data_IF_759213355012
#
_entry.id   IF_759213355012
#
_cell.length_a   1.000
_cell.length_b   1.000
_cell.length_c   1.000
_cell.angle_alpha   90.00
_cell.angle_beta   90.00
_cell.angle_gamma   90.00
#
_symmetry.space_group_name_H-M   'P 1'
#
loop_
_entity.id
_entity.type
_entity.pdbx_description
1 polymer ?
#
# COMPACT_ATOMS: atom_id res chain seq x y z
N UNK A 1 16.65 9.22 3.58
CA UNK A 1 15.28 9.73 3.72
C UNK A 1 14.32 9.98 3.25
N UNK A 2 13.15 10.04 2.99
CA UNK A 2 12.14 10.86 2.68
C UNK A 2 12.68 12.06 2.79
N UNK A 3 12.64 13.18 1.45
CA UNK A 3 12.54 14.84 1.83
C UNK A 3 11.20 15.20 2.61
N UNK A 4 11.12 15.97 3.54
CA UNK A 4 10.39 16.93 4.14
C UNK A 4 9.09 17.29 2.86
N UNK A 5 9.51 17.94 2.03
CA UNK A 5 8.10 18.68 0.82
C UNK A 5 8.27 17.01 -0.01
N UNK A 6 8.37 15.90 0.23
CA UNK A 6 8.27 15.25 -1.31
C UNK A 6 6.62 14.88 -0.86
N UNK A 7 6.44 14.30 0.39
CA UNK A 7 4.94 14.42 0.45
C UNK A 7 3.85 15.20 0.92
N UNK A 8 3.03 15.71 0.19
CA UNK A 8 2.31 16.87 0.18
C UNK A 8 0.96 16.14 0.43
N UNK A 9 0.32 15.00 0.70
CA UNK A 9 -0.87 14.77 0.78
C UNK A 9 -1.36 14.66 2.31
N UNK A 10 -2.19 15.33 2.47
CA UNK A 10 -2.82 15.44 4.34
C UNK A 10 -3.21 14.06 4.55
N UNK A 11 -3.38 13.08 4.03
CA UNK A 11 -3.63 11.60 4.14
C UNK A 11 -2.82 10.66 4.39
N UNK A 12 -1.52 10.82 3.87
CA UNK A 12 -0.10 10.60 3.99
C UNK A 12 0.63 11.04 5.69
N UNK A 13 1.05 9.93 6.35
CA UNK A 13 2.11 10.30 7.65
C UNK A 13 3.26 9.24 7.27
N UNK A 14 4.49 9.78 7.35
CA UNK A 14 5.83 9.10 7.48
C UNK A 14 5.99 9.08 8.86
N UNK A 15 6.37 8.42 9.29
CA UNK A 15 7.41 8.88 10.53
C UNK A 15 9.17 9.16 10.24
N UNK A 16 10.08 9.59 11.34
CA UNK A 16 11.17 9.54 11.55
C UNK A 16 12.30 8.58 10.83
N UNK A 17 13.33 9.08 9.94
CA UNK A 17 13.96 8.01 9.35
C UNK A 17 13.66 6.76 8.87
N UNK A 18 12.47 7.17 8.00
CA UNK A 18 11.39 6.20 7.16
C UNK A 18 12.40 6.45 6.37
N UNK A 19 13.03 6.16 5.40
CA UNK A 19 13.39 6.27 3.48
C UNK A 19 12.59 5.12 2.42
N UNK A 20 12.37 5.96 1.31
CA UNK A 20 12.48 5.32 0.07
C UNK A 20 13.91 5.35 -0.63
N UNK A 21 14.27 4.27 -1.19
CA UNK A 21 15.30 3.68 -1.75
C UNK A 21 15.06 3.69 -3.03
N UNK A 22 15.26 4.28 -4.32
CA UNK A 22 14.15 4.32 -5.77
C UNK A 22 15.51 4.68 -6.69
N UNK A 23 15.55 3.70 -7.83
CA UNK A 23 16.43 3.25 -8.62
C UNK A 23 16.66 4.59 -9.75
N UNK A 24 15.21 5.40 -9.79
CA UNK A 24 15.08 6.38 -10.55
C UNK A 24 15.65 8.01 -9.98
N UNK A 25 14.52 7.58 -9.10
CA UNK A 25 13.99 9.37 -8.38
C UNK A 25 13.45 8.99 -7.07
N UNK A 26 13.48 9.53 -5.36
CA UNK A 26 12.54 9.19 -4.62
C UNK A 26 11.11 10.21 -4.54
N UNK A 27 11.14 10.90 -5.66
CA UNK A 27 10.08 11.79 -5.92
C UNK A 27 8.69 10.75 -6.22
N UNK A 28 9.17 9.73 -6.65
CA UNK A 28 8.01 8.38 -7.33
C UNK A 28 7.69 7.62 -6.22
N UNK A 29 7.89 7.43 -4.85
CA UNK A 29 7.16 7.22 -3.66
C UNK A 29 5.77 7.85 -3.54
N UNK A 30 5.67 9.49 -3.83
CA UNK A 30 3.82 9.86 -3.70
C UNK A 30 2.92 9.06 -5.15
N UNK A 31 3.76 8.98 -6.08
CA UNK A 31 3.54 8.39 -7.39
C UNK A 31 2.87 6.89 -6.89
N UNK A 32 3.66 5.82 -6.18
CA UNK A 32 3.60 4.68 -6.23
C UNK A 32 2.52 4.48 -4.88
N UNK A 33 1.72 5.35 -3.87
CA UNK A 33 0.67 5.61 -3.25
C UNK A 33 -0.08 5.57 -4.20
N UNK A 34 -0.94 4.80 -5.13
CA UNK A 34 -2.05 4.66 -5.43
C UNK A 34 -3.55 4.55 -5.30
N UNK A 35 -4.16 5.53 -6.14
CA UNK A 35 -5.75 5.39 -5.51
C UNK A 35 -6.13 5.74 -3.79
N UNK A 36 -5.22 6.79 -3.81
CA UNK A 36 -5.75 7.41 -2.28
C UNK A 36 -6.19 9.08 -2.57
N UNK A 37 -7.63 9.00 -2.63
CA UNK A 37 -8.56 9.67 -3.23
C UNK A 37 -9.26 10.73 -1.87
N UNK A 38 -8.90 11.94 -1.64
CA UNK A 38 -9.43 12.45 -0.64
C UNK A 38 -11.07 12.12 -0.29
N UNK A 39 -11.93 11.83 -1.29
CA UNK A 39 -13.23 11.11 -1.09
C UNK A 39 -12.98 9.17 0.31
N UNK A 40 -12.34 9.03 0.11
CA UNK A 40 -12.18 7.51 0.06
C UNK A 40 -11.98 7.68 2.06
N UNK A 41 -11.57 8.97 2.16
CA UNK A 41 -11.17 9.41 3.30
C UNK A 41 -10.17 7.98 4.10
N UNK A 42 -9.55 7.27 3.60
CA UNK A 42 -8.45 6.40 4.06
C UNK A 42 -6.91 7.25 3.99
N UNK A 43 -6.41 6.33 5.19
CA UNK A 43 -4.97 7.18 5.47
C UNK A 43 -4.05 6.01 5.18
N UNK A 44 -2.62 6.46 4.73
CA UNK A 44 -1.48 5.62 4.65
C UNK A 44 -0.47 6.42 5.61
N UNK A 45 -0.55 5.31 6.59
CA UNK A 45 0.83 5.58 8.17
C UNK A 45 2.19 4.90 7.75
N UNK A 46 3.09 5.36 8.07
CA UNK A 46 4.10 4.72 7.98
C UNK A 46 4.85 5.13 9.24
N UNK A 47 5.52 3.93 9.94
CA UNK A 47 6.01 4.27 11.11
C UNK A 47 7.36 4.69 11.28
N UNK A 48 8.01 5.25 12.50
CA UNK A 48 9.67 5.35 12.20
C UNK A 48 10.43 4.40 11.60
N UNK A 49 12.00 4.99 10.94
CA UNK A 49 13.02 3.70 10.64
C UNK A 49 12.65 2.48 9.72
N UNK A 50 11.94 2.87 9.37
CA UNK A 50 11.15 1.91 8.09
C UNK A 50 11.76 2.10 6.82
N UNK A 51 12.47 1.14 6.04
CA UNK A 51 13.15 0.93 4.79
C UNK A 51 12.32 0.82 3.73
N UNK A 52 12.26 1.47 2.24
CA UNK A 52 11.09 1.11 1.40
C UNK A 52 11.79 0.87 0.05
N UNK A 53 12.00 0.22 -0.69
CA UNK A 53 12.74 -0.55 -1.85
C UNK A 53 11.84 0.45 -2.53
N UNK A 54 12.81 0.70 -4.23
CA UNK A 54 12.32 0.90 -5.39
C UNK A 54 10.69 0.08 -6.11
N UNK A 55 10.15 0.93 -6.97
CA UNK A 55 8.87 0.17 -7.25
C UNK A 55 8.11 -0.30 -5.70
N UNK A 56 8.20 -0.60 -4.70
CA UNK A 56 7.05 -0.99 -3.79
C UNK A 56 5.80 0.05 -4.16
N UNK A 57 4.41 -0.71 -4.10
CA UNK A 57 3.26 0.28 -4.46
C UNK A 57 2.39 0.17 -3.11
N UNK A 58 1.83 0.71 -2.90
CA UNK A 58 0.35 1.07 -1.57
C UNK A 58 -0.63 1.33 -2.38
N UNK A 59 -1.70 0.18 -2.62
CA UNK A 59 -2.95 0.58 -3.08
C UNK A 59 -3.94 0.94 -2.28
N UNK A 60 -4.47 1.97 -2.41
CA UNK A 60 -5.33 2.05 -1.65
C UNK A 60 -7.24 2.12 -2.29
N UNK A 61 -7.62 2.04 -1.41
CA UNK A 61 -9.08 2.01 -1.18
C UNK A 61 -10.14 2.63 -2.67
N UNK A 62 -9.54 3.55 -3.44
CA UNK A 62 -10.20 3.74 -4.52
C UNK A 62 -9.87 2.84 -5.79
N UNK A 63 -9.09 1.71 -5.34
CA UNK A 63 -9.16 0.65 -6.31
C UNK A 63 -10.13 -0.65 -6.29
N UNK A 64 -11.34 -0.24 -5.39
CA UNK A 64 -11.52 -0.84 -4.98
C UNK A 64 -13.27 -1.27 -6.22
N UNK A 65 -13.78 -2.59 -6.14
CA UNK A 65 -14.88 -3.04 -6.96
C UNK A 65 -15.86 -3.31 -6.23
N UNK A 66 -17.17 -3.46 -6.48
CA UNK A 66 -18.29 -3.91 -6.59
C UNK A 66 -18.13 -5.61 -6.43
N UNK A 67 -17.66 -6.07 -5.42
CA UNK A 67 -17.63 -7.57 -5.68
C UNK A 67 -19.06 -8.44 -5.49
N UNK A 68 -19.46 -8.24 -4.40
CA UNK A 68 -20.97 -8.57 -4.22
C UNK A 68 -22.36 -8.35 -5.24
N UNK A 69 -21.65 -7.08 -5.94
CA UNK A 69 -22.56 -7.05 -7.40
C UNK A 69 -22.98 -7.96 -8.34
N UNK A 70 -24.02 -8.23 -9.09
CA UNK A 70 -23.80 -8.97 -10.82
C UNK A 70 -22.31 -8.86 -11.65
N UNK A 71 -21.87 -7.33 -11.54
CA UNK A 71 -20.74 -7.06 -12.15
C UNK A 71 -20.23 -6.18 -11.51
N UNK A 72 -18.39 -6.81 -11.57
CA UNK A 72 -17.58 -5.62 -10.37
C UNK A 72 -17.39 -4.12 -11.51
N UNK A 73 -17.80 -4.22 -12.76
CA UNK A 73 -16.85 -3.70 -13.61
C UNK A 73 -18.14 -2.34 -13.60
N UNK A 74 -17.01 -1.36 -13.60
CA UNK A 74 -17.27 -0.22 -12.55
C UNK A 74 -18.17 0.92 -13.87
N UNK A 75 -19.30 0.81 -13.89
CA UNK A 75 -20.35 1.22 -14.98
C UNK A 75 -20.51 2.50 -14.90
N UNK A 76 -20.42 3.11 -13.71
CA UNK A 76 -20.67 4.63 -12.79
C UNK A 76 -19.44 5.17 -13.45
N UNK A 77 -18.30 4.79 -13.46
CA UNK A 77 -16.88 5.33 -14.33
C UNK A 77 -17.55 6.58 -14.87
N UNK A 78 -18.15 5.98 -16.06
CA UNK A 78 -18.71 6.74 -17.13
C UNK A 78 -19.60 7.69 -17.46
N UNK A 79 -20.29 7.34 -15.91
CA UNK A 79 -21.36 8.80 -16.07
C UNK A 79 -22.68 8.74 -17.02
N UNK A 80 -23.25 9.81 -17.75
CA UNK A 80 -24.57 9.31 -18.49
C UNK A 80 -25.52 8.10 -18.16
N UNK A 81 -25.76 7.37 -19.00
CA UNK A 81 -27.08 6.29 -18.73
C UNK A 81 -26.31 5.55 -17.65
N UNK A 82 -25.10 5.70 -17.30
CA UNK A 82 -24.56 4.87 -16.20
C UNK A 82 -24.77 5.76 -14.67
N UNK A 83 -25.10 6.87 -14.76
CA UNK A 83 -24.55 7.83 -13.30
C UNK A 83 -25.27 7.14 -12.33
N UNK A 84 -26.42 6.39 -12.42
CA UNK A 84 -27.53 5.81 -11.47
C UNK A 84 -26.73 4.18 -11.27
N UNK A 85 -25.70 3.64 -11.53
CA UNK A 85 -25.72 2.36 -11.78
C UNK A 85 -24.99 2.08 -9.82
N UNK A 86 -24.48 2.72 -9.31
CA UNK A 86 -24.19 3.20 -7.51
C UNK A 86 -25.31 3.24 -6.93
N UNK A 87 -26.67 3.54 -7.54
CA UNK A 87 -27.51 3.94 -6.23
C UNK A 87 -27.86 2.78 -5.36
N UNK A 88 -27.93 3.28 -4.05
CA UNK A 88 -27.94 2.19 -2.69
C UNK A 88 -26.76 1.27 -3.05
N UNK A 89 -25.79 1.84 -3.74
CA UNK A 89 -24.50 0.51 -3.43
C UNK A 89 -23.01 1.30 -3.14
N UNK A 90 -22.61 1.14 -1.78
CA UNK A 90 -20.99 1.70 -2.17
C UNK A 90 -20.06 0.64 -2.19
N UNK A 91 -18.72 1.16 -2.84
CA UNK A 91 -17.92 0.64 -2.65
C UNK A 91 -17.70 0.10 -1.41
N UNK A 92 -16.58 -0.83 -1.29
CA UNK A 92 -16.14 -1.81 -0.27
C UNK A 92 -15.04 -0.93 0.47
N UNK A 93 -14.63 -0.68 1.63
CA UNK A 93 -13.82 -0.07 2.02
C UNK A 93 -12.91 -1.04 2.99
N UNK A 94 -11.63 -0.94 3.12
CA UNK A 94 -10.60 -1.77 3.77
C UNK A 94 -9.63 -0.50 4.87
N UNK A 95 -10.43 0.34 4.93
CA UNK A 95 -9.72 1.14 5.88
C UNK A 95 -8.50 1.58 5.49
N UNK A 96 -7.51 2.29 6.73
CA UNK A 96 -6.35 2.52 7.05
C UNK A 96 -5.62 1.60 6.41
N UNK A 97 -4.35 1.82 5.59
CA UNK A 97 -3.11 1.67 5.56
C UNK A 97 -1.80 1.58 7.03
N UNK A 98 -1.35 0.88 7.75
CA UNK A 98 -0.75 1.27 8.63
C UNK A 98 0.40 0.13 8.54
N UNK A 99 1.95 0.57 8.16
CA UNK A 99 2.98 -0.08 8.32
C UNK A 99 3.67 0.74 10.12
N UNK A 100 4.13 -0.35 10.85
CA UNK A 100 4.34 -0.66 11.96
C UNK A 100 6.20 0.41 11.85
N UNK A 101 6.43 0.75 13.09
CA UNK A 101 7.83 1.18 13.09
C UNK A 101 9.41 -0.28 12.48
N UNK A 102 10.30 0.17 12.48
CA UNK A 102 11.66 -0.75 12.05
C UNK A 102 11.04 -1.89 10.99
N UNK A 103 10.17 -1.50 9.72
CA UNK A 103 9.95 -2.58 8.79
C UNK A 103 10.15 -2.24 7.71
N UNK A 104 11.13 -3.28 6.98
CA UNK A 104 11.93 -3.40 5.94
C UNK A 104 10.47 -4.03 4.58
N UNK A 105 10.06 -3.01 3.54
CA UNK A 105 9.83 -3.74 2.37
C UNK A 105 10.39 -3.97 0.81
N UNK A 106 10.53 -4.72 0.27
CA UNK A 106 11.23 -5.21 -0.92
C UNK A 106 10.44 -5.14 -1.83
N UNK A 107 10.63 -4.60 -3.03
CA UNK A 107 10.05 -5.38 -4.33
C UNK A 107 10.89 -6.78 -5.31
N UNK A 108 9.78 -7.19 -5.18
CA UNK A 108 10.28 -8.15 -6.18
C UNK A 108 10.27 -9.74 -5.75
N UNK A 109 11.17 -11.07 -6.69
CA UNK A 109 11.82 -11.68 -6.85
C UNK A 109 13.34 -11.37 -6.75
N UNK A 110 14.47 -10.97 -5.97
CA UNK A 110 15.76 -10.23 -5.88
C UNK A 110 16.12 -11.61 -7.03
N UNK A 111 16.15 -11.76 -8.17
CA UNK A 111 17.23 -12.82 -9.25
C UNK A 111 18.81 -12.40 -8.34
N UNK A 112 19.16 -13.47 -7.69
CA UNK A 112 20.61 -13.27 -7.11
C UNK A 112 21.36 -13.32 -7.83
N UNK A 113 21.36 -12.32 -8.39
CA UNK A 113 22.75 -11.78 -9.25
C UNK A 113 23.64 -11.18 -8.33
N UNK A 114 24.45 -12.89 -7.95
CA UNK A 114 25.81 -13.10 -7.89
C UNK A 114 27.02 -11.74 -6.72
N UNK A 115 26.34 -11.76 -5.59
CA UNK A 115 27.58 -11.03 -4.55
C UNK A 115 28.71 -12.47 -3.91
N UNK A 116 30.01 -11.86 -4.55
CA UNK A 116 30.94 -12.72 -3.42
C UNK A 116 30.92 -12.21 -2.10
N UNK A 117 31.00 -13.34 -1.31
CA UNK A 117 31.19 -12.72 0.19
C UNK A 117 30.50 -11.93 1.08
N UNK A 118 28.96 -12.13 0.90
CA UNK A 118 27.87 -11.43 1.91
C UNK A 118 27.55 -12.84 2.77
N UNK A 119 27.65 -12.90 3.57
CA UNK A 119 27.51 -14.00 4.61
C UNK A 119 25.72 -13.30 5.00
N UNK A 120 25.18 -14.57 5.19
CA UNK A 120 23.25 -14.72 5.09
C UNK A 120 23.18 -14.40 6.47
N UNK A 121 22.97 -13.27 7.00
CA UNK A 121 22.24 -12.98 7.90
C UNK A 121 20.83 -12.75 7.89
N UNK A 122 19.88 -13.90 8.69
CA UNK A 122 18.43 -13.71 8.58
C UNK A 122 17.69 -12.38 8.39
N UNK A 123 17.82 -11.85 7.00
CA UNK A 123 16.35 -11.12 6.88
C UNK A 123 15.87 -10.58 5.55
N UNK A 124 15.24 -11.90 5.47
CA UNK A 124 15.06 -11.89 3.71
C UNK A 124 13.77 -12.95 3.92
N UNK A 125 12.27 -12.51 3.98
CA UNK A 125 11.32 -13.20 3.93
C UNK A 125 9.78 -12.34 3.09
N UNK A 126 9.94 -12.69 2.21
CA UNK A 126 8.58 -12.65 1.52
C UNK A 126 7.43 -11.54 1.43
N UNK A 127 7.42 -10.32 1.28
CA UNK A 127 5.97 -9.94 0.97
C UNK A 127 4.59 -10.42 -0.35
N UNK A 128 4.64 -11.47 0.11
CA UNK A 128 3.54 -11.98 -0.31
C UNK A 128 2.63 -12.91 0.23
N UNK A 129 1.54 -11.78 1.27
CA UNK A 129 0.29 -12.54 1.33
C UNK A 129 -0.62 -11.30 0.65
N UNK A 130 -1.20 -12.37 -0.05
CA UNK A 130 -2.27 -12.61 -0.78
C UNK A 130 -3.47 -11.97 0.47
N UNK A 131 -3.81 -10.38 0.64
CA UNK A 131 -5.27 -10.14 1.66
C UNK A 131 -6.74 -11.65 1.58
N UNK A 132 -6.12 -12.55 2.25
CA UNK A 132 -7.49 -13.62 2.25
C UNK A 132 -6.85 -14.48 3.51
N UNK A 133 -8.25 -14.99 4.55
CA UNK A 133 -8.96 -13.96 5.45
C UNK A 133 -9.12 -15.01 6.58
N UNK A 134 -8.46 -14.42 7.74
CA UNK A 134 -9.05 -15.00 8.96
C UNK A 134 -8.51 -13.77 10.46
N UNK A 135 -9.72 -12.62 10.94
CA UNK A 135 -10.64 -13.76 11.96
C UNK A 135 -11.69 -12.86 12.37
N UNK A 136 -13.16 -13.11 12.02
CA UNK A 136 -14.08 -12.10 13.47
C UNK A 136 -14.77 -11.20 12.45
N UNK A 137 -16.45 -11.15 12.85
CA UNK A 137 -17.10 -10.15 11.96
C UNK A 137 -16.54 -8.91 12.50
N UNK A 138 -16.14 -7.91 11.62
CA UNK A 138 -16.50 -6.56 12.48
C UNK A 138 -14.96 -5.67 12.70
N UNK A 139 -13.97 -6.00 12.10
CA UNK A 139 -12.87 -5.63 11.59
C UNK A 139 -11.81 -5.97 11.08
N UNK A 140 -11.51 -5.69 9.67
CA UNK A 140 -10.46 -5.88 8.96
C UNK A 140 -8.86 -4.80 9.29
N UNK A 141 -8.03 -5.27 9.95
CA UNK A 141 -7.09 -4.31 10.18
C UNK A 141 -6.35 -5.69 9.00
N UNK A 142 -5.62 -4.44 8.15
CA UNK A 142 -4.64 -4.31 7.31
C UNK A 142 -2.99 -4.61 8.32
N UNK A 143 -2.83 -5.80 9.06
CA UNK A 143 -1.46 -5.91 9.54
C UNK A 143 -0.48 -6.68 8.41
N UNK A 144 0.20 -5.89 8.07
CA UNK A 144 1.47 -6.50 7.37
C UNK A 144 2.20 -6.64 8.53
N UNK A 145 2.29 -7.80 8.72
CA UNK A 145 3.21 -8.32 10.17
C UNK A 145 4.39 -8.27 9.14
N UNK A 146 5.22 -7.11 9.28
CA UNK A 146 7.06 -7.24 8.83
C UNK A 146 7.67 -7.91 9.98
N UNK A 147 8.78 -8.62 9.85
CA UNK A 147 9.00 -9.82 10.69
C UNK A 147 9.94 -8.20 11.31
N UNK A 148 10.30 -8.21 12.44
CA UNK A 148 11.08 -7.56 13.66
C UNK A 148 12.34 -8.43 14.07
N UNK A 149 13.47 -7.81 13.75
CA UNK A 149 14.44 -8.11 13.88
C UNK A 149 14.32 -7.88 15.95
#
# INVERSE_FOLDING_TARGET
MLPENLINHPQITIGDYAYYDDFETVENFQKNVRYLFDFTGAHLTIGKFCMIASGVEFIMNGANHLVEAVSSYPFAVFGGDWSKAMDGKSYPQKGNTFIGNDVWIVTGPVFYRALPSVMLGWALFWAMLMAWPATGPGGLVTRINVVLS
#
